data_IF_823142957714
#
_entry.id   IF_823142957714
#
_cell.length_a   1.000
_cell.length_b   1.000
_cell.length_c   1.000
_cell.angle_alpha   90.00
_cell.angle_beta   90.00
_cell.angle_gamma   90.00
#
_symmetry.space_group_name_H-M   'P 1'
#
loop_
_entity.id
_entity.type
_entity.pdbx_description
1 polymer ?
#
# COMPACT_ATOMS: atom_id res chain seq x y z
N UNK A 1 -17.75 -4.06 -33.33
CA UNK A 1 -17.44 -4.17 -31.86
C UNK A 1 -16.96 -2.89 -31.06
N UNK A 2 -18.32 -3.04 -30.06
CA UNK A 2 -18.20 -1.59 -29.20
C UNK A 2 -17.07 -1.86 -28.29
N UNK A 3 -15.94 -1.33 -28.34
CA UNK A 3 -14.86 -1.59 -26.95
C UNK A 3 -15.54 -1.07 -25.86
N UNK A 4 -16.11 -2.08 -25.01
CA UNK A 4 -16.83 -1.47 -23.48
C UNK A 4 -15.88 -1.24 -23.18
N UNK A 5 -15.04 0.23 -23.02
CA UNK A 5 -14.35 0.73 -21.68
C UNK A 5 -14.40 0.10 -20.51
N UNK A 6 -13.33 -0.34 -20.22
CA UNK A 6 -13.24 -1.14 -18.89
C UNK A 6 -12.75 0.11 -18.04
N UNK A 7 -13.35 0.82 -17.41
CA UNK A 7 -13.43 1.83 -16.17
C UNK A 7 -11.68 1.48 -15.77
N UNK A 8 -11.19 1.98 -15.95
CA UNK A 8 -9.60 2.19 -15.25
C UNK A 8 -9.54 2.18 -13.94
N UNK A 9 -9.91 0.97 -13.27
CA UNK A 9 -9.96 0.94 -11.54
C UNK A 9 -9.97 2.36 -10.79
N UNK A 10 -11.52 3.50 -10.87
CA UNK A 10 -10.94 4.27 -10.01
C UNK A 10 -10.93 4.05 -8.61
N UNK A 11 -11.37 3.26 -8.60
CA UNK A 11 -11.75 3.48 -6.50
C UNK A 11 -9.85 2.54 -6.59
N UNK A 12 -9.12 1.83 -7.53
CA UNK A 12 -7.46 1.46 -7.24
C UNK A 12 -6.96 2.66 -7.08
N UNK A 13 -7.20 3.55 -8.34
CA UNK A 13 -6.47 5.17 -8.13
C UNK A 13 -6.60 5.96 -6.78
N UNK A 14 -7.58 5.46 -6.23
CA UNK A 14 -8.44 6.06 -5.37
C UNK A 14 -8.03 5.74 -3.40
N UNK A 15 -7.70 4.46 -3.37
CA UNK A 15 -6.99 3.99 -2.76
C UNK A 15 -5.29 3.78 -3.08
N UNK A 16 -4.65 3.89 -3.74
CA UNK A 16 -2.94 4.37 -4.07
C UNK A 16 -2.68 5.41 -3.49
N UNK A 17 -3.79 6.54 -3.78
CA UNK A 17 -3.55 7.80 -3.31
C UNK A 17 -3.83 8.26 -2.24
N UNK A 18 -4.84 7.91 -1.10
CA UNK A 18 -5.35 7.54 -0.06
C UNK A 18 -4.05 6.71 0.80
N UNK A 19 -3.10 6.01 0.39
CA UNK A 19 -3.05 4.52 1.09
C UNK A 19 -1.64 5.54 1.47
N UNK A 20 -0.81 5.84 0.56
CA UNK A 20 0.67 7.14 1.36
C UNK A 20 0.03 7.55 2.20
N UNK A 21 -0.97 8.45 2.75
CA UNK A 21 -1.14 9.41 4.10
C UNK A 21 -1.45 8.43 5.46
N UNK A 22 -2.41 7.10 5.06
CA UNK A 22 -2.71 6.17 5.82
C UNK A 22 -1.82 5.52 6.24
N UNK A 23 -0.85 5.35 5.50
CA UNK A 23 0.91 4.66 5.80
C UNK A 23 1.84 5.53 6.91
N UNK A 24 2.10 6.92 6.56
CA UNK A 24 2.61 8.28 7.11
C UNK A 24 2.01 8.05 8.44
N UNK A 25 0.72 7.76 8.83
CA UNK A 25 0.16 8.29 10.28
C UNK A 25 -0.07 6.64 10.57
N UNK A 26 0.17 5.79 10.12
CA UNK A 26 0.14 4.45 11.23
C UNK A 26 1.21 3.88 10.99
N UNK A 27 2.72 4.20 10.32
CA UNK A 27 3.45 3.36 10.17
C UNK A 27 4.30 3.71 11.62
N UNK A 28 4.20 5.24 11.98
CA UNK A 28 5.16 5.07 13.46
C UNK A 28 4.56 5.16 14.56
N UNK A 29 2.94 4.66 14.53
CA UNK A 29 2.19 3.99 16.10
C UNK A 29 2.38 2.93 16.00
N UNK A 30 1.95 2.14 14.47
CA UNK A 30 2.01 1.12 14.55
C UNK A 30 3.67 0.03 14.51
N UNK A 31 4.67 0.22 14.49
CA UNK A 31 5.95 -0.28 14.18
C UNK A 31 6.30 0.06 15.61
N UNK A 32 6.70 0.82 16.56
CA UNK A 32 7.13 0.89 17.49
C UNK A 32 6.37 0.25 18.75
N UNK A 33 4.76 0.68 18.18
CA UNK A 33 3.87 -0.57 19.23
C UNK A 33 4.38 -1.81 19.29
N UNK A 34 4.42 -2.32 17.97
CA UNK A 34 5.06 -4.06 17.45
C UNK A 34 6.38 -4.23 18.46
N UNK A 35 7.29 -3.28 17.95
CA UNK A 35 8.62 -3.53 18.43
C UNK A 35 8.60 -3.59 20.23
N UNK A 36 7.70 -2.87 21.00
CA UNK A 36 7.86 -2.57 22.22
C UNK A 36 7.04 -3.44 22.86
N UNK A 37 5.63 -4.52 21.95
CA UNK A 37 5.16 -5.55 22.68
C UNK A 37 5.75 -6.74 21.98
N UNK A 38 6.08 -6.95 21.24
CA UNK A 38 6.09 -8.34 20.46
C UNK A 38 7.51 -8.51 20.51
N UNK A 39 8.31 -8.22 19.61
CA UNK A 39 9.58 -8.17 19.28
C UNK A 39 10.21 -7.19 18.28
N UNK A 40 11.28 -6.85 18.35
CA UNK A 40 11.93 -5.57 17.00
C UNK A 40 11.80 -5.91 15.84
N UNK A 41 12.52 -7.62 15.83
CA UNK A 41 12.08 -8.46 14.56
C UNK A 41 10.78 -8.53 13.77
N UNK A 42 10.12 -8.14 14.69
CA UNK A 42 8.56 -8.79 13.85
C UNK A 42 7.99 -7.06 13.83
N UNK A 43 8.76 -6.00 14.38
CA UNK A 43 8.34 -4.96 13.91
C UNK A 43 8.68 -4.42 12.80
N UNK A 44 10.16 -4.73 12.14
CA UNK A 44 11.05 -4.81 10.90
C UNK A 44 10.14 -5.62 10.21
N UNK A 45 9.63 -6.77 10.48
CA UNK A 45 9.13 -8.15 9.44
C UNK A 45 8.18 -7.23 8.89
N UNK A 46 6.69 -6.55 9.81
CA UNK A 46 5.44 -5.83 9.71
C UNK A 46 5.65 -4.67 8.82
N UNK A 47 6.81 -3.60 9.06
CA UNK A 47 6.95 -2.79 8.03
C UNK A 47 7.53 -2.79 6.69
N UNK A 48 8.41 -4.43 6.95
CA UNK A 48 9.06 -4.74 5.17
C UNK A 48 7.57 -5.26 5.00
N UNK A 49 6.85 -6.05 5.31
CA UNK A 49 5.55 -6.73 4.34
C UNK A 49 4.57 -5.70 4.23
N UNK A 50 4.19 -4.71 5.06
CA UNK A 50 3.40 -3.45 4.34
C UNK A 50 3.63 -2.82 3.42
N UNK A 51 5.41 -2.40 3.21
CA UNK A 51 5.89 -1.70 2.49
C UNK A 51 5.56 -2.24 0.66
N UNK A 52 6.38 -3.73 0.76
CA UNK A 52 6.39 -4.52 -0.17
C UNK A 52 4.73 -4.51 -0.98
N UNK A 53 3.85 -4.58 -0.23
CA UNK A 53 2.51 -4.65 -0.54
C UNK A 53 2.28 -3.55 -1.20
N UNK A 54 2.55 -2.60 -0.86
CA UNK A 54 2.37 -0.87 -1.28
C UNK A 54 2.95 -0.73 -2.48
N UNK A 55 4.08 -1.49 -2.39
CA UNK A 55 5.28 -1.36 -3.43
C UNK A 55 4.30 -1.28 -4.49
N UNK A 56 3.83 -3.17 -4.48
CA UNK A 56 3.37 -3.46 -5.60
C UNK A 56 2.04 -3.33 -5.86
N UNK A 57 0.92 -2.75 -4.98
CA UNK A 57 0.27 -2.22 -5.55
C UNK A 57 0.40 -0.68 -6.05
N UNK A 58 1.41 -0.16 -5.72
CA UNK A 58 1.94 1.24 -6.21
C UNK A 58 2.22 1.04 -8.05
N UNK A 59 3.16 0.02 -8.25
CA UNK A 59 3.53 -0.53 -9.41
C UNK A 59 3.03 -1.10 -10.60
N UNK A 60 1.41 -1.59 -10.23
CA UNK A 60 0.23 -2.30 -10.97
C UNK A 60 -0.66 -1.25 -10.74
N UNK A 61 -0.72 -0.01 -10.32
CA UNK A 61 -1.29 1.32 -11.10
C UNK A 61 -0.26 1.96 -11.81
N UNK A 62 1.00 2.16 -12.15
CA UNK A 62 2.04 2.81 -13.00
C UNK A 62 2.22 1.64 -13.94
N UNK A 63 1.74 0.85 -14.15
CA UNK A 63 1.46 0.17 -15.46
C UNK A 63 0.06 0.14 -16.41
N UNK A 64 -0.08 1.40 -16.27
CA UNK A 64 -1.00 1.99 -16.76
C UNK A 64 -0.82 1.52 -18.13
N UNK A 65 -1.68 0.72 -19.35
CA UNK A 65 -1.57 0.18 -20.37
C UNK A 65 -1.54 1.75 -21.16
N UNK A 66 -0.64 2.14 -22.17
CA UNK A 66 -0.99 3.10 -23.22
C UNK A 66 -1.65 2.15 -24.19
#
# INVERSE_FOLDING_TARGET
>A
MVLKSSEPNQSLRWFVAITPLAGAMVFPVAVPLVMARVSIAAGVALALVLSSLWFIAMLKTSEMPH
#
